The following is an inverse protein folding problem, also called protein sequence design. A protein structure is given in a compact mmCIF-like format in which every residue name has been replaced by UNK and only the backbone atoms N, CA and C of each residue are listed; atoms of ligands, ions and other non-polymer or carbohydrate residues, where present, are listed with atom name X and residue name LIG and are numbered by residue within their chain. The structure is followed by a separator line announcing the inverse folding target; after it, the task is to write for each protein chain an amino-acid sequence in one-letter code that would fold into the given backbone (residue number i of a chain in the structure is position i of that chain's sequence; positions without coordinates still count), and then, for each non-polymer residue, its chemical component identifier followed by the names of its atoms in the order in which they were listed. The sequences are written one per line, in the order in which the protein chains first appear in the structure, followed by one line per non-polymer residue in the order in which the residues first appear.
data_IF_216414549912
#
_entry.id   IF_216414549912
#
_cell.length_a   1.000
_cell.length_b   1.000
_cell.length_c   1.000
_cell.angle_alpha   90.00
_cell.angle_beta   90.00
_cell.angle_gamma   90.00
#
_symmetry.space_group_name_H-M   'P 1'
#
loop_
_entity.id
_entity.type
_entity.pdbx_description
1 polymer ?
#
# COMPACT_ATOMS: atom_id res chain seq x y z
N UNK A 1 -4.41 -11.75 12.44
CA UNK A 1 -3.60 -11.22 10.73
C UNK A 1 -2.53 -10.41 11.42
N UNK A 2 -1.72 -10.41 10.80
CA UNK A 2 -1.15 -9.08 11.04
C UNK A 2 0.04 -8.26 9.84
N UNK A 3 -0.24 -7.36 9.70
CA UNK A 3 -0.58 -6.28 8.31
C UNK A 3 0.78 -5.06 8.62
N UNK A 4 1.78 -5.08 7.86
CA UNK A 4 2.20 -3.57 7.90
C UNK A 4 1.82 -3.13 6.70
N UNK A 5 2.32 -1.51 7.22
CA UNK A 5 1.87 -0.75 5.75
C UNK A 5 3.23 0.18 5.95
N UNK A 6 3.36 1.06 4.65
CA UNK A 6 4.63 1.18 4.55
C UNK A 6 4.77 3.09 3.09
N UNK A 7 4.94 3.76 3.66
CA UNK A 7 4.68 4.66 2.35
C UNK A 7 5.83 5.01 2.19
N UNK A 8 6.75 5.86 1.28
CA UNK A 8 7.69 6.41 0.15
C UNK A 8 8.43 7.65 0.12
N UNK A 9 7.17 8.68 0.52
CA UNK A 9 7.28 9.50 1.03
C UNK A 9 8.59 10.24 1.64
N UNK A 10 9.39 11.06 1.00
CA UNK A 10 10.64 11.65 1.75
C UNK A 10 11.68 10.72 2.17
N UNK A 11 11.68 9.59 1.61
CA UNK A 11 12.74 8.53 1.70
C UNK A 11 13.52 7.97 0.83
N UNK A 12 14.44 7.52 1.13
CA UNK A 12 15.99 6.86 0.25
C UNK A 12 15.47 5.12 0.17
N UNK A 13 15.50 4.73 -1.05
CA UNK A 13 15.93 3.22 -0.99
C UNK A 13 16.12 2.91 -0.17
N UNK A 14 17.44 2.77 -0.03
CA UNK A 14 18.45 2.44 1.59
C UNK A 14 17.44 2.39 2.48
N UNK A 15 17.01 3.12 2.82
CA UNK A 15 16.30 3.57 4.02
C UNK A 15 14.67 2.87 4.21
N UNK A 16 14.38 2.42 3.11
CA UNK A 16 13.19 1.92 2.70
C UNK A 16 13.16 0.47 2.92
N UNK A 17 14.26 -0.05 2.32
CA UNK A 17 14.53 -1.59 2.13
C UNK A 17 14.94 -2.08 3.99
N UNK A 18 15.84 -1.01 4.33
CA UNK A 18 16.23 -1.51 5.73
C UNK A 18 14.85 -1.67 6.77
N UNK A 19 14.16 -0.17 6.42
CA UNK A 19 12.63 -0.41 7.64
C UNK A 19 12.06 -2.14 7.35
N UNK A 20 11.77 -2.09 5.85
CA UNK A 20 10.90 -3.76 5.48
C UNK A 20 11.74 -5.15 6.22
N UNK A 21 13.14 -4.60 5.69
CA UNK A 21 14.17 -6.01 6.66
C UNK A 21 14.29 -6.41 8.20
N UNK A 22 14.11 -5.09 8.69
CA UNK A 22 14.27 -4.85 10.09
C UNK A 22 12.84 -5.40 10.97
N UNK A 23 11.71 -4.92 10.18
CA UNK A 23 10.41 -5.77 10.26
C UNK A 23 10.25 -7.02 10.44
N UNK A 24 10.75 -7.49 9.60
CA UNK A 24 10.82 -9.04 8.90
C UNK A 24 9.76 -9.60 7.35
N UNK A 25 9.56 -8.16 6.81
CA UNK A 25 8.44 -8.32 6.24
C UNK A 25 9.08 -8.74 4.69
N UNK A 26 8.22 -9.67 4.25
CA UNK A 26 8.96 -10.96 2.90
C UNK A 26 8.24 -10.42 1.40
N UNK A 27 7.31 -9.11 2.09
CA UNK A 27 6.22 -9.30 1.12
C UNK A 27 5.83 -7.77 1.15
N UNK A 28 6.12 -7.13 -0.73
CA UNK A 28 5.40 -6.28 -0.46
C UNK A 28 4.09 -6.07 -1.53
N UNK A 29 2.66 -5.96 -0.63
CA UNK A 29 1.61 -5.35 -2.25
C UNK A 29 1.21 -3.92 -1.72
N UNK A 30 1.35 -3.91 -3.37
CA UNK A 30 1.40 -2.39 -4.11
C UNK A 30 0.09 -2.18 -3.82
N UNK A 31 -0.37 -0.96 -3.31
CA UNK A 31 -2.03 -0.71 -3.62
C UNK A 31 -1.77 0.51 -4.48
N UNK A 32 -1.07 0.82 -4.94
CA UNK A 32 -1.03 2.04 -5.52
C UNK A 32 -1.92 2.02 -6.93
N UNK A 33 -2.99 2.53 -7.38
CA UNK A 33 -3.51 2.65 -8.63
C UNK A 33 -2.94 3.06 -9.61
N UNK A 34 -1.63 3.98 -9.93
CA UNK A 34 -0.76 4.21 -10.69
C UNK A 34 0.71 4.08 -10.48
N UNK A 35 1.50 2.84 -10.59
CA UNK A 35 2.65 2.80 -9.78
C UNK A 35 4.08 2.77 -10.18
N UNK A 36 3.53 4.54 -10.57
CA UNK A 36 5.20 5.37 -11.01
C UNK A 36 5.65 6.42 -10.47
N UNK A 37 6.31 6.43 -10.27
CA UNK A 37 7.09 7.64 -9.31
C UNK A 37 8.17 8.62 -9.87
N UNK A 38 7.93 9.31 -9.16
CA UNK A 38 9.32 10.60 -10.00
C UNK A 38 10.43 10.38 -8.82
N UNK A 39 10.36 9.50 -7.44
CA UNK A 39 11.41 9.36 -6.54
C UNK A 39 12.34 8.52 -7.33
N UNK A 40 13.55 8.15 -7.79
CA UNK A 40 14.34 7.77 -7.98
C UNK A 40 14.00 5.99 -7.44
N UNK A 41 13.67 5.18 -8.28
CA UNK A 41 13.33 3.61 -7.74
C UNK A 41 12.41 3.09 -7.59
N UNK A 42 11.20 4.00 -6.81
CA UNK A 42 9.86 3.73 -6.68
C UNK A 42 9.05 3.71 -7.32
N UNK A 43 9.22 3.71 -9.00
CA UNK A 43 8.10 3.02 -9.76
C UNK A 43 8.51 1.24 -9.90
N UNK A 44 7.46 0.70 -10.53
CA UNK A 44 7.03 -0.58 -10.14
C UNK A 44 8.13 -1.43 -10.61
N UNK A 45 8.74 -1.58 -11.99
CA UNK A 45 10.00 -2.40 -11.95
C UNK A 45 11.46 -2.37 -11.29
N UNK A 46 11.65 -0.93 -11.65
CA UNK A 46 12.52 -0.57 -10.45
C UNK A 46 12.77 -0.90 -8.96
N UNK A 47 11.79 -0.89 -8.67
CA UNK A 47 11.13 -1.08 -7.07
C UNK A 47 11.18 -2.80 -6.92
N UNK A 48 10.04 -3.29 -7.51
CA UNK A 48 10.18 -4.79 -7.42
C UNK A 48 11.79 -5.69 -8.00
N UNK A 49 12.38 -4.97 -8.35
CA UNK A 49 14.10 -5.50 -8.86
C UNK A 49 14.62 -5.84 -7.66
N UNK A 50 14.79 -4.67 -6.68
CA UNK A 50 15.26 -3.61 -5.58
C UNK A 50 14.78 -4.73 -4.38
N UNK A 51 13.68 -4.80 -4.49
CA UNK A 51 12.48 -5.99 -3.22
C UNK A 51 13.37 -7.32 -3.56
N UNK A 52 13.21 -7.68 -4.84
CA UNK A 52 13.62 -9.09 -5.15
C UNK A 52 15.41 -9.39 -4.75
N UNK A 53 16.21 -8.38 -4.98
CA UNK A 53 17.60 -8.46 -4.18
C UNK A 53 17.58 -8.59 -3.17
N UNK A 54 16.51 -8.10 -1.93
CA UNK A 54 16.42 -8.39 -0.85
C UNK A 54 15.87 -9.85 -0.32
N UNK A 55 15.62 -10.36 -1.10
CA UNK A 55 14.51 -11.46 -0.80
C UNK A 55 12.99 -10.93 -0.65
N UNK A 56 12.70 -10.25 -0.74
CA UNK A 56 11.07 -9.51 -1.06
C UNK A 56 10.43 -9.37 -2.15
N UNK A 57 9.04 -10.20 -1.78
CA UNK A 57 8.06 -10.18 -3.26
C UNK A 57 7.86 -9.17 -3.16
N UNK A 58 7.32 -9.23 -4.95
CA UNK A 58 6.46 -8.05 -5.10
C UNK A 58 4.95 -8.51 -5.57
N UNK A 59 3.93 -7.58 -5.16
CA UNK A 59 2.48 -7.96 -5.52
C UNK A 59 1.88 -6.72 -6.02
N UNK A 60 1.57 -6.13 -7.22
CA UNK A 60 0.70 -5.23 -7.49
C UNK A 60 -1.08 -5.51 -7.47
N UNK A 61 -2.00 -4.69 -6.80
CA UNK A 61 -3.28 -5.05 -6.78
C UNK A 61 -3.88 -3.92 -6.99
N UNK A 62 -3.76 -2.98 -8.85
CA UNK A 62 -4.23 -1.94 -8.88
C UNK A 62 -5.54 -1.95 -8.06
N UNK A 63 -6.72 -2.67 -8.32
CA UNK A 63 -8.17 -2.45 -7.97
C UNK A 63 -8.20 -1.91 -6.61
N UNK A 64 -7.34 -1.79 -5.71
CA UNK A 64 -7.04 -1.34 -4.09
C UNK A 64 -6.37 -0.07 -4.07
N UNK A 65 -6.16 0.27 -5.71
CA UNK A 65 -5.96 2.08 -5.60
C UNK A 65 -6.64 2.48 -5.31
N UNK A 66 -6.66 4.10 -5.44
CA UNK A 66 -7.76 5.28 -5.23
C UNK A 66 -7.33 6.36 -6.59
N UNK A 67 -8.93 5.83 -7.07
CA UNK A 67 -9.06 6.69 -8.22
C UNK A 67 -8.71 7.96 -8.43
N UNK A 68 -8.51 8.66 -9.88
CA UNK A 68 -7.94 9.89 -10.11
C UNK A 68 -8.99 10.91 -8.79
N UNK A 69 -10.04 11.25 -9.33
CA UNK A 69 -10.45 12.13 -8.55
C UNK A 69 -10.75 11.93 -6.38
N UNK A 70 -10.11 10.65 -6.19
CA UNK A 70 -10.18 10.17 -5.05
C UNK A 70 -8.46 11.19 -4.49
N UNK A 71 -7.79 10.24 -5.98
CA UNK A 71 -6.31 11.16 -5.46
C UNK A 71 -6.32 12.45 -5.35
N UNK A 72 -7.14 12.96 -5.82
CA UNK A 72 -7.28 14.50 -5.99
C UNK A 72 -8.09 15.19 -4.74
N UNK A 73 -8.85 14.39 -4.48
CA UNK A 73 -9.64 14.86 -2.70
C UNK A 73 -8.33 14.66 -1.96
N UNK A 74 -7.43 13.77 -1.80
CA UNK A 74 -6.57 13.61 -0.65
C UNK A 74 -5.96 14.42 -0.67
N UNK A 75 -5.12 15.35 -1.83
CA UNK A 75 -3.59 16.06 -2.18
C UNK A 75 -4.40 17.19 -2.00
N UNK A 76 -6.28 17.61 -2.10
CA UNK A 76 -6.93 18.70 -1.38
C UNK A 76 -7.01 18.60 -0.10
N UNK A 77 -7.06 17.55 0.65
CA UNK A 77 -7.04 17.42 2.25
C UNK A 77 -9.03 17.54 2.60
N UNK A 78 -9.47 16.97 1.17
CA UNK A 78 -10.93 16.72 1.06
C UNK A 78 -11.35 14.96 1.71
N UNK A 79 -10.50 15.04 3.14
CA UNK A 79 -11.00 13.84 3.77
C UNK A 79 -12.47 12.83 3.27
N UNK A 80 -13.34 13.20 3.10
CA UNK A 80 -14.61 13.07 3.49
C UNK A 80 -14.69 12.62 2.03
N UNK A 81 -14.80 13.10 0.98
CA UNK A 81 -14.47 12.72 -0.62
C UNK A 81 -13.94 11.86 -0.65
N UNK A 82 -12.62 11.81 -0.21
CA UNK A 82 -11.56 10.55 -0.55
C UNK A 82 -12.42 9.25 0.07
N UNK A 83 -12.93 9.31 1.27
CA UNK A 83 -13.37 8.19 1.86
C UNK A 83 -14.74 7.57 0.82
N UNK A 84 -15.48 8.62 0.58
CA UNK A 84 -16.80 8.33 -0.21
C UNK A 84 -16.32 7.63 -1.83
N UNK A 85 -15.30 8.23 -2.36
CA UNK A 85 -15.05 7.73 -3.34
C UNK A 85 -14.27 6.70 -3.28
N UNK A 86 -13.69 6.61 -2.07
CA UNK A 86 -12.43 5.31 -2.08
C UNK A 86 -13.55 3.72 -1.66
N UNK A 87 -15.04 4.43 -1.21
CA UNK A 87 -15.80 3.01 -0.57
C UNK A 87 -16.37 2.60 -2.18
N UNK A 88 -16.67 3.73 -3.17
CA UNK A 88 -17.57 3.01 -4.03
C UNK A 88 -16.26 2.41 -4.66
N UNK A 89 -14.71 2.42 -4.70
CA UNK A 89 -13.99 1.90 -5.85
C UNK A 89 -13.74 0.71 -4.64
N UNK A 90 -13.96 0.03 -3.28
CA UNK A 90 -13.62 -1.27 -2.81
C UNK A 90 -14.97 -2.37 -3.73
N UNK A 91 -16.32 -0.88 -3.79
CA UNK A 91 -17.07 -2.17 -4.11
C UNK A 91 -17.59 -2.51 -5.40
N UNK A 92 -16.37 -2.18 -5.93
CA UNK A 92 -16.29 -2.66 -7.73
C UNK A 92 -15.88 -4.59 -7.25
N UNK A 93 -16.52 -5.15 -8.50
CA UNK A 93 -16.33 -6.85 -8.22
C UNK A 93 -14.83 -6.91 -8.67
N UNK A 94 -13.80 -6.41 -9.07
CA UNK A 94 -12.31 -6.27 -9.57
C UNK A 94 -11.54 -5.84 -7.68
N UNK A 95 -12.03 -4.90 -7.09
CA UNK A 95 -11.81 -4.82 -5.58
C UNK A 95 -12.07 -5.89 -5.10
N UNK A 96 -13.28 -6.02 -5.18
CA UNK A 96 -13.56 -7.28 -4.19
C UNK A 96 -12.78 -8.61 -3.92
N UNK A 97 -12.46 -8.72 -5.62
CA UNK A 97 -11.66 -10.40 -5.76
C UNK A 97 -9.99 -9.81 -4.98
N UNK A 98 -9.85 -8.42 -5.72
CA UNK A 98 -8.10 -8.15 -4.93
C UNK A 98 -8.08 -8.12 -3.96
N UNK A 99 -9.02 -7.39 -2.90
CA UNK A 99 -9.28 -7.49 -1.57
C UNK A 99 -8.80 -8.47 -0.95
N UNK A 100 -9.85 -10.15 -1.26
CA UNK A 100 -9.26 -11.26 -1.01
C UNK A 100 -8.47 -11.79 -1.11
N UNK A 101 -7.52 -11.38 -2.38
CA UNK A 101 -6.38 -11.90 -2.79
C UNK A 101 -5.09 -11.21 -1.67
N UNK A 102 -5.04 -9.98 -1.42
CA UNK A 102 -4.72 -9.37 -0.13
C UNK A 102 -4.82 -10.15 1.04
N UNK A 103 -5.86 -10.66 1.42
CA UNK A 103 -6.14 -11.25 2.93
C UNK A 103 -4.87 -12.49 2.81
N UNK A 104 -5.50 -13.05 1.51
CA UNK A 104 -4.77 -14.39 1.58
C UNK A 104 -3.26 -14.35 1.09
N UNK A 105 -2.51 -13.47 0.79
CA UNK A 105 -1.04 -12.54 0.61
C UNK A 105 -0.79 -12.71 2.20
N UNK A 106 -1.55 -11.77 2.84
CA UNK A 106 -1.04 -11.58 4.02
C UNK A 106 -1.28 -12.27 4.77
N UNK A 107 -1.81 -13.34 5.01
CA UNK A 107 -1.92 -14.64 5.93
C UNK A 107 -0.84 -15.87 5.97
N UNK A 108 -0.42 -15.76 4.07
CA UNK A 108 0.62 -16.25 3.88
C UNK A 108 1.79 -15.84 4.49
N UNK A 109 2.10 -15.04 4.44
CA UNK A 109 3.58 -13.85 5.28
C UNK A 109 3.85 -12.97 5.50
N UNK A 110 4.43 -12.32 6.23
CA UNK A 110 4.63 -10.72 6.76
C UNK A 110 4.59 -9.52 5.20
N UNK A 111 3.41 -9.18 5.51
CA UNK A 111 3.46 -8.55 4.61
C UNK A 111 3.13 -6.65 4.58
N UNK A 112 3.37 -5.82 4.12
CA UNK A 112 3.50 -4.25 3.77
C UNK A 112 2.93 -3.99 3.05
N UNK A 113 1.92 -3.43 3.15
CA UNK A 113 0.73 -2.40 1.83
C UNK A 113 1.87 -1.16 1.65
N UNK A 114 2.08 -0.73 0.47
CA UNK A 114 2.61 -0.09 0.23
C UNK A 114 1.79 0.89 -0.62
N UNK A 115 1.64 2.61 -0.25
CA UNK A 115 1.64 3.51 -1.56
C UNK A 115 2.81 5.08 -1.23
N UNK A 116 2.31 5.86 -1.21
CA UNK A 116 2.99 6.99 -1.11
C UNK A 116 2.84 7.91 -0.26
N UNK A 117 2.21 8.07 0.75
CA UNK A 117 2.36 9.13 1.79
C UNK A 117 2.91 8.61 3.01
N UNK A 118 3.85 9.37 3.73
CA UNK A 118 4.36 8.73 5.03
C UNK A 118 3.04 8.50 6.39
N UNK A 119 2.64 9.64 6.15
CA UNK A 119 1.38 9.56 7.12
C UNK A 119 0.40 8.50 6.59
N UNK A 120 0.14 7.46 7.64
CA UNK A 120 -0.94 6.68 7.00
C UNK A 120 -2.58 7.10 7.59
N UNK A 121 -2.96 8.34 7.88
CA UNK A 121 -4.18 8.88 8.12
C UNK A 121 -4.39 9.67 6.89
N UNK A 122 -3.44 10.15 6.18
CA UNK A 122 -3.77 11.10 4.81
C UNK A 122 -4.03 9.68 3.88
N UNK A 123 -3.78 8.82 4.03
CA UNK A 123 -3.87 7.73 2.82
C UNK A 123 -4.83 6.74 2.60
N UNK A 124 -5.19 5.87 1.73
CA UNK A 124 -6.39 5.17 1.73
C UNK A 124 -5.89 3.38 2.03
N UNK A 125 -4.52 3.46 2.49
CA UNK A 125 -3.87 2.34 3.30
C UNK A 125 -4.80 2.15 4.70
N UNK A 126 -5.33 3.30 5.33
CA UNK A 126 -6.01 3.03 6.54
C UNK A 126 -7.54 2.78 5.90
N UNK A 127 -7.68 3.39 5.32
CA UNK A 127 -9.40 3.18 4.55
C UNK A 127 -9.75 1.71 4.69
N UNK A 128 -8.77 1.23 3.66
CA UNK A 128 -8.57 -0.03 3.06
C UNK A 128 -8.62 -1.43 3.86
N UNK A 129 -8.22 -1.21 5.44
CA UNK A 129 -7.75 -2.02 6.06
C UNK A 129 -8.60 -1.86 7.14
N UNK A 130 -9.56 -0.91 7.58
CA UNK A 130 -10.41 -0.60 7.85
C UNK A 130 -11.78 -1.52 7.36
N UNK A 131 -11.72 -1.20 6.35
CA UNK A 131 -12.50 -2.02 5.28
C UNK A 131 -13.26 -3.53 5.20
N UNK A 132 -11.58 -3.98 5.18
CA UNK A 132 -11.20 -5.27 4.31
C UNK A 132 -10.70 -6.03 5.51
N UNK A 133 -10.42 -5.73 6.07
CA UNK A 133 -9.11 -6.45 7.23
C UNK A 133 -9.62 -5.63 8.91
N UNK A 134 -10.77 -5.28 9.39
CA UNK A 134 -11.02 -4.54 10.23
C UNK A 134 -10.58 -5.10 11.85
N UNK A 135 -10.07 -6.74 12.10
CA UNK A 135 -9.30 -7.25 13.02
C UNK A 135 -7.85 -7.81 13.09
N UNK A 136 -7.32 -6.99 11.78
CA UNK A 136 -5.96 -7.27 12.28
C UNK A 136 -5.27 -6.06 12.81
N UNK A 137 -3.90 -6.89 13.08
CA UNK A 137 -3.07 -6.22 13.85
C UNK A 137 -2.67 -5.42 12.80
N UNK A 138 -2.15 -4.14 12.76
CA UNK A 138 -1.35 -3.41 11.78
C UNK A 138 -0.51 -2.26 12.56
N UNK A 139 0.72 -2.46 11.82
CA UNK A 139 1.84 -1.56 12.37
C UNK A 139 2.30 -0.71 10.98
N UNK A 140 2.32 0.83 11.28
CA UNK A 140 2.82 1.14 10.05
C UNK A 140 4.52 1.67 10.04
N UNK A 141 5.02 1.52 9.33
CA UNK A 141 6.24 1.47 8.98
C UNK A 141 6.59 3.09 8.84
N UNK A 142 7.76 3.69 9.16
CA UNK A 142 8.57 4.91 9.06
C UNK A 142 9.75 4.81 8.53
N UNK A 143 10.13 4.80 7.14
CA UNK A 143 11.32 4.92 7.01
C UNK A 143 12.32 6.12 7.16
#
# INVERSE_FOLDING_TARGET
MHIFTIGYEATTMGEFLASLEQAGVKRVIDIRAVPNSRRPGFSKNPLKNALAEVGIDYVHLKALGTPADGRSAARAGRQEDLERIYAGQLDLPEAMVQSEQMRELAAEAPSALLCFERDPAGCHRTLLLAAEAPNAEVTHLFP
#
